data_IF_142976040231
#
_entry.id   IF_142976040231
#
_cell.length_a   1.000
_cell.length_b   1.000
_cell.length_c   1.000
_cell.angle_alpha   90.00
_cell.angle_beta   90.00
_cell.angle_gamma   90.00
#
_symmetry.space_group_name_H-M   'P 1'
#
loop_
_entity.id
_entity.type
_entity.pdbx_description
1 polymer ?
#
# COMPACT_ATOMS: atom_id res chain seq x y z
N UNK A 1 -6.26 13.43 -13.78
CA UNK A 1 -5.73 12.81 -14.30
C UNK A 1 -5.90 11.81 -12.64
N UNK A 2 -6.36 10.22 -12.70
CA UNK A 2 -6.51 9.39 -11.78
C UNK A 2 -5.10 9.32 -11.68
N UNK A 3 -4.82 9.56 -9.91
CA UNK A 3 -3.74 9.16 -9.74
C UNK A 3 -4.03 7.11 -9.32
N UNK A 4 -3.05 6.51 -10.13
CA UNK A 4 -3.60 5.00 -9.58
C UNK A 4 -2.77 5.22 -8.11
N UNK A 5 -1.41 5.53 -8.20
CA UNK A 5 -0.93 4.96 -6.60
C UNK A 5 -2.03 5.52 -5.60
N UNK A 6 -2.47 6.62 -5.44
CA UNK A 6 -3.91 7.04 -4.56
C UNK A 6 -4.32 5.66 -4.66
N UNK A 7 -5.19 5.44 -5.35
CA UNK A 7 -5.85 4.10 -5.17
C UNK A 7 -5.53 2.93 -5.12
N UNK A 8 -4.38 2.59 -5.29
CA UNK A 8 -3.49 1.87 -5.16
C UNK A 8 -3.38 1.64 -3.23
N UNK A 9 -2.79 3.12 -2.88
CA UNK A 9 -2.53 2.79 -1.93
C UNK A 9 -3.34 2.87 -1.05
N UNK A 10 -4.99 3.46 -0.97
CA UNK A 10 -5.76 3.14 -0.38
C UNK A 10 -6.14 1.28 -0.09
N UNK A 11 -6.31 1.18 -1.12
CA UNK A 11 -6.78 -0.60 -0.93
C UNK A 11 -5.92 -1.25 -0.10
N UNK A 12 -4.44 -0.94 -0.49
CA UNK A 12 -3.39 -1.47 0.65
C UNK A 12 -3.44 -1.15 2.38
N UNK A 13 -4.11 -0.27 2.55
CA UNK A 13 -4.09 0.30 3.63
C UNK A 13 -5.31 -0.36 4.23
N UNK A 14 -6.29 -0.14 3.36
CA UNK A 14 -7.57 -1.10 3.91
C UNK A 14 -7.58 -2.69 4.29
N UNK A 15 -6.79 -2.91 2.85
CA UNK A 15 -6.71 -4.41 3.02
C UNK A 15 -5.62 -5.40 3.60
N UNK A 16 -4.83 -4.27 4.05
CA UNK A 16 -3.89 -5.02 4.77
C UNK A 16 -3.83 -4.60 6.31
N UNK A 17 -4.75 -3.19 6.56
CA UNK A 17 -5.08 -2.92 8.00
C UNK A 17 -3.75 -2.08 8.35
N UNK A 18 -2.46 -2.06 7.23
CA UNK A 18 -0.85 -1.25 6.89
C UNK A 18 -1.41 0.19 6.93
N UNK A 19 -0.86 1.10 7.68
CA UNK A 19 -0.47 2.50 8.22
C UNK A 19 -0.39 2.74 6.18
N UNK A 20 -0.60 4.21 5.94
CA UNK A 20 -0.46 4.97 4.38
C UNK A 20 1.42 4.88 4.32
N UNK A 21 1.20 5.48 5.77
CA UNK A 21 2.91 5.77 5.81
C UNK A 21 3.93 4.76 5.49
N UNK A 22 3.87 3.77 5.67
CA UNK A 22 3.96 2.43 5.76
C UNK A 22 4.34 1.94 3.90
N UNK A 23 3.50 3.13 3.10
CA UNK A 23 3.03 2.06 1.79
C UNK A 23 3.90 3.48 1.18
N UNK A 24 5.48 2.87 1.01
CA UNK A 24 6.38 3.43 0.20
C UNK A 24 6.27 3.01 -0.96
N UNK A 25 6.77 3.93 -2.09
CA UNK A 25 7.14 3.76 -3.60
C UNK A 25 7.82 1.86 -3.70
N UNK A 26 9.19 2.33 -2.68
CA UNK A 26 10.24 1.02 -2.34
C UNK A 26 9.48 -0.12 -1.42
N UNK A 27 8.94 -0.37 -0.74
CA UNK A 27 7.58 -1.11 -0.24
C UNK A 27 8.06 -2.41 -0.71
N UNK A 28 8.46 -3.49 -0.19
CA UNK A 28 7.94 -5.11 -0.75
C UNK A 28 6.44 -5.28 -0.11
N UNK A 29 5.91 -5.66 -0.78
CA UNK A 29 3.78 -5.81 -0.34
C UNK A 29 4.05 -7.27 0.42
N UNK A 30 5.01 -8.02 0.12
CA UNK A 30 4.94 -9.56 0.92
C UNK A 30 5.76 -9.03 2.23
N UNK A 31 7.46 -8.78 1.84
CA UNK A 31 8.01 -8.61 2.97
C UNK A 31 7.98 -7.21 4.10
N UNK A 32 7.44 -5.82 3.74
CA UNK A 32 7.21 -4.90 4.09
C UNK A 32 5.45 -4.36 4.88
N UNK A 33 4.72 -5.24 3.88
CA UNK A 33 3.65 -4.91 4.27
C UNK A 33 2.93 -6.21 4.70
N UNK A 34 3.25 -6.99 4.23
CA UNK A 34 2.56 -8.65 4.90
C UNK A 34 1.35 -9.17 4.61
N UNK A 35 1.53 -8.55 2.93
CA UNK A 35 0.61 -9.11 2.36
C UNK A 35 0.83 -10.41 1.52
N UNK A 36 0.00 -11.49 2.23
CA UNK A 36 -0.04 -12.89 1.31
C UNK A 36 -0.54 -12.86 0.03
#
# INVERSE_FOLDING_TARGET
>A
MSDIADRVKNIVVEHLGVDADKVVEGASFIDDLGAD
#
